data_IF_148647811323
#
_entry.id   IF_148647811323
#
_cell.length_a   1.000
_cell.length_b   1.000
_cell.length_c   1.000
_cell.angle_alpha   90.00
_cell.angle_beta   90.00
_cell.angle_gamma   90.00
#
_symmetry.space_group_name_H-M   'P 1'
#
loop_
_entity.id
_entity.type
_entity.pdbx_description
1 polymer ?
#
# COMPACT_ATOMS: atom_id res chain seq x y z
N UNK A 1 8.30 -4.99 17.63
CA UNK A 1 8.89 -5.05 16.58
C UNK A 1 10.41 -4.96 17.10
N UNK A 2 11.49 -6.04 16.96
CA UNK A 2 12.60 -6.20 16.74
C UNK A 2 13.23 -5.64 15.50
N UNK A 3 14.42 -4.40 15.51
CA UNK A 3 14.98 -4.35 14.43
C UNK A 3 15.58 -5.65 13.73
N UNK A 4 15.38 -5.61 12.82
CA UNK A 4 16.88 -6.71 11.82
C UNK A 4 18.33 -5.81 12.64
N UNK A 5 19.07 -7.00 12.85
CA UNK A 5 20.58 -6.45 12.92
C UNK A 5 20.78 -6.16 11.73
N UNK A 6 21.55 -4.79 11.66
CA UNK A 6 21.70 -3.95 10.86
C UNK A 6 23.21 -4.37 10.27
N UNK A 7 23.73 -5.16 11.13
CA UNK A 7 25.72 -5.80 10.94
C UNK A 7 25.60 -6.52 9.74
N UNK A 8 25.14 -7.29 9.16
CA UNK A 8 24.69 -8.66 8.56
C UNK A 8 23.98 -8.43 7.16
N UNK A 9 23.51 -6.74 6.90
CA UNK A 9 22.84 -6.41 5.65
C UNK A 9 24.12 -6.69 4.59
N UNK A 10 24.63 -7.32 3.25
CA UNK A 10 25.08 -7.03 2.42
C UNK A 10 24.93 -6.81 1.36
N UNK A 11 25.25 -6.15 -0.08
CA UNK A 11 24.96 -5.39 -0.98
C UNK A 11 24.02 -6.39 -1.72
N UNK A 12 24.20 -7.71 -1.80
CA UNK A 12 23.71 -8.76 -2.43
C UNK A 12 21.75 -8.89 -1.98
N UNK A 13 21.90 -8.77 -0.55
CA UNK A 13 20.80 -9.10 0.33
C UNK A 13 20.10 -7.46 -0.44
N UNK A 14 20.86 -6.66 -0.38
CA UNK A 14 19.67 -5.07 -0.72
C UNK A 14 19.40 -4.36 -2.23
N UNK A 15 20.33 -5.97 -2.90
CA UNK A 15 19.68 -5.79 -4.41
C UNK A 15 18.61 -6.55 -4.62
N UNK A 16 17.95 -7.59 -3.71
CA UNK A 16 16.41 -8.56 -3.50
C UNK A 16 15.29 -7.26 -2.95
N UNK A 17 15.86 -6.08 -2.84
CA UNK A 17 14.85 -5.38 -2.17
C UNK A 17 14.41 -4.49 -3.25
N UNK A 18 12.83 -4.21 -3.42
CA UNK A 18 12.65 -3.31 -4.54
C UNK A 18 12.64 -2.12 -3.95
N UNK A 19 12.62 -1.29 -5.26
CA UNK A 19 12.99 -0.27 -5.41
C UNK A 19 12.16 0.65 -4.17
N UNK A 20 11.02 0.20 -4.08
CA UNK A 20 10.38 1.26 -2.80
C UNK A 20 10.77 0.97 -1.91
N UNK A 21 10.78 -0.07 -1.94
CA UNK A 21 11.64 -0.67 -0.06
C UNK A 21 13.04 0.27 0.43
N UNK A 22 13.73 0.32 -0.88
CA UNK A 22 15.34 0.61 -0.94
C UNK A 22 15.10 2.40 -0.61
N UNK A 23 14.12 3.52 -1.27
CA UNK A 23 13.28 4.45 -1.20
C UNK A 23 13.17 4.52 0.07
N UNK A 24 12.08 3.56 0.78
CA UNK A 24 11.28 3.77 2.19
C UNK A 24 12.58 3.88 3.29
N UNK A 25 13.52 3.43 3.16
CA UNK A 25 14.15 2.84 3.89
C UNK A 25 15.32 4.62 3.81
N UNK A 26 15.42 5.11 2.80
CA UNK A 26 16.12 6.03 2.89
C UNK A 26 15.26 7.46 3.59
N UNK A 27 13.80 7.48 3.24
CA UNK A 27 13.04 8.83 3.47
C UNK A 27 12.57 8.44 4.96
N UNK A 28 12.65 7.34 5.70
CA UNK A 28 12.64 7.21 6.89
C UNK A 28 14.17 7.76 7.66
N UNK A 29 14.62 7.97 7.24
CA UNK A 29 16.38 8.27 7.92
C UNK A 29 16.55 9.91 6.99
N UNK A 30 15.67 10.13 6.27
CA UNK A 30 16.11 11.85 5.64
C UNK A 30 16.79 12.10 4.95
N UNK A 31 17.22 10.75 3.99
CA UNK A 31 18.35 10.38 3.14
C UNK A 31 17.87 10.97 1.77
N UNK A 32 18.46 11.23 0.75
CA UNK A 32 17.83 11.71 -0.67
C UNK A 32 18.30 9.95 -1.33
N UNK A 33 16.51 9.97 -1.61
CA UNK A 33 16.07 9.02 -2.51
C UNK A 33 16.00 9.57 -3.61
N UNK A 34 16.63 9.90 -4.12
CA UNK A 34 16.51 10.25 -5.80
C UNK A 34 17.88 9.47 -6.81
N UNK A 35 17.66 9.12 -7.27
CA UNK A 35 18.80 8.40 -8.14
C UNK A 35 18.22 6.61 -9.03
N UNK A 36 19.49 5.93 -9.57
CA UNK A 36 18.99 4.70 -10.35
C UNK A 36 19.27 3.61 -9.19
N UNK A 37 18.82 2.55 -9.54
CA UNK A 37 18.78 1.64 -8.62
C UNK A 37 19.84 1.43 -8.15
N UNK A 38 21.21 0.98 -8.52
CA UNK A 38 22.11 1.04 -7.78
C UNK A 38 22.50 2.15 -7.07
N UNK A 39 21.98 3.56 -7.34
CA UNK A 39 22.81 4.47 -6.17
C UNK A 39 21.83 4.13 -5.25
N UNK A 40 20.84 3.99 -5.36
CA UNK A 40 19.52 3.74 -4.07
C UNK A 40 20.48 2.11 -3.23
N UNK A 41 20.80 1.17 -3.74
CA UNK A 41 21.15 0.41 -3.20
C UNK A 41 22.79 0.72 -2.65
N UNK A 42 23.81 1.60 -2.79
CA UNK A 42 25.06 2.21 -2.47
C UNK A 42 25.11 3.09 -1.45
N UNK A 43 23.70 4.03 -1.54
CA UNK A 43 23.21 5.37 -0.62
C UNK A 43 22.48 3.81 1.00
N UNK A 44 21.71 3.31 0.89
CA UNK A 44 21.15 2.56 1.54
C UNK A 44 22.33 1.16 2.33
N UNK A 45 23.27 1.09 1.69
CA UNK A 45 24.62 0.47 2.48
C UNK A 45 25.37 1.32 2.89
N UNK A 46 25.67 2.50 2.65
CA UNK A 46 26.52 3.81 3.41
C UNK A 46 25.60 4.50 4.58
N UNK A 47 24.11 4.22 4.32
CA UNK A 47 23.11 4.63 5.78
C UNK A 47 23.34 3.42 6.39
N UNK A 48 23.52 2.61 6.14
CA UNK A 48 23.44 1.26 6.88
C UNK A 48 24.54 1.09 7.66
N UNK A 49 25.88 0.91 7.32
CA UNK A 49 27.50 1.40 7.81
C UNK A 49 27.68 2.82 8.74
N UNK A 50 26.97 3.62 8.10
CA UNK A 50 27.26 4.82 8.95
C UNK A 50 26.16 5.19 10.49
N UNK A 51 25.58 3.77 10.48
CA UNK A 51 24.70 3.97 11.76
C UNK A 51 23.60 5.25 11.41
N UNK A 52 22.72 5.72 10.41
CA UNK A 52 22.21 6.26 10.50
C UNK A 52 20.89 6.47 11.30
N UNK A 53 20.72 7.64 12.42
CA UNK A 53 19.33 7.39 13.27
C UNK A 53 17.83 7.47 12.24
N UNK A 54 17.09 6.49 12.85
CA UNK A 54 15.54 6.26 12.24
C UNK A 54 15.24 7.72 13.04
N UNK A 55 14.68 8.73 11.62
CA UNK A 55 13.47 9.93 12.51
C UNK A 55 12.22 9.08 12.65
N UNK A 56 11.68 9.08 14.53
CA UNK A 56 10.93 8.53 14.76
C UNK A 56 9.61 9.67 14.61
N UNK A 57 9.96 10.80 13.55
CA UNK A 57 8.69 11.92 13.26
C UNK A 57 8.16 10.94 12.15
N UNK A 58 9.09 10.94 11.18
CA UNK A 58 8.65 9.96 10.00
C UNK A 58 8.31 8.65 10.29
N UNK A 59 8.66 7.90 10.79
CA UNK A 59 8.03 6.65 10.75
C UNK A 59 6.67 6.73 11.78
N UNK A 60 6.71 7.73 12.62
CA UNK A 60 5.08 8.08 13.36
C UNK A 60 4.36 8.28 12.56
N UNK A 61 4.12 9.22 11.45
CA UNK A 61 3.50 9.75 10.27
C UNK A 61 2.97 9.21 9.35
N UNK A 62 3.98 7.70 8.87
CA UNK A 62 3.58 6.90 8.19
C UNK A 62 2.74 5.97 8.90
N UNK A 63 3.23 5.29 9.89
CA UNK A 63 2.29 4.62 11.28
C UNK A 63 0.64 5.27 11.41
N UNK A 64 0.92 6.85 11.47
CA UNK A 64 -0.87 7.43 11.56
C UNK A 64 -1.25 7.00 10.00
N UNK A 65 -0.54 7.66 9.54
CA UNK A 65 -1.30 7.24 7.65
C UNK A 65 -1.75 5.71 7.47
N UNK A 66 -0.99 4.95 8.46
CA UNK A 66 -1.63 3.27 7.47
C UNK A 66 -2.63 3.16 8.82
N UNK A 67 -2.55 3.81 10.07
CA UNK A 67 -3.59 3.58 10.90
C UNK A 67 -5.32 4.56 10.31
N UNK A 68 -4.77 5.58 9.81
CA UNK A 68 -5.88 6.43 9.54
C UNK A 68 -6.46 5.97 8.23
N UNK A 69 -5.73 5.57 7.31
CA UNK A 69 -6.16 4.20 6.18
C UNK A 69 -7.10 3.27 6.19
N UNK A 70 -6.11 2.57 7.15
CA UNK A 70 -7.30 0.91 7.64
C UNK A 70 -8.67 1.71 8.41
N UNK A 71 -8.84 2.65 9.30
CA UNK A 71 -9.48 3.08 9.90
C UNK A 71 -11.04 3.51 8.73
N UNK A 72 -10.66 4.27 7.79
CA UNK A 72 -11.18 4.52 6.60
C UNK A 72 -12.01 3.31 5.88
N UNK A 73 -11.29 2.08 6.14
CA UNK A 73 -11.64 0.67 5.36
C UNK A 73 -13.14 0.02 6.26
N UNK A 74 -13.60 0.74 7.99
CA UNK A 74 -14.24 0.39 8.66
C UNK A 74 -15.55 1.44 8.79
N UNK A 75 -16.44 0.88 7.96
CA UNK A 75 -17.92 1.59 8.47
C UNK A 75 -19.30 1.46 8.53
N UNK A 76 -19.96 1.68 9.55
CA UNK A 76 -20.51 1.05 10.16
C UNK A 76 -20.76 -0.43 10.84
N UNK A 77 -18.98 -0.62 11.70
CA UNK A 77 -19.10 -1.79 12.20
C UNK A 77 -18.57 -3.27 10.96
N UNK A 78 -18.58 -2.61 9.76
CA UNK A 78 -18.01 -3.52 8.87
C UNK A 78 -16.79 -3.21 8.34
N UNK A 79 -16.24 -4.18 7.97
CA UNK A 79 -14.70 -4.08 7.44
C UNK A 79 -14.70 -4.40 6.38
N UNK A 80 -14.30 -3.55 5.25
CA UNK A 80 -14.18 -3.42 3.82
C UNK A 80 -12.64 -4.35 3.69
N UNK A 81 -13.07 -4.75 2.60
CA UNK A 81 -11.74 -5.19 1.93
C UNK A 81 -10.57 -4.05 1.05
N UNK A 82 -9.55 -4.01 1.27
CA UNK A 82 -8.27 -3.01 0.80
C UNK A 82 -8.88 -3.31 -0.77
N UNK A 83 -9.82 -2.26 -1.56
CA UNK A 83 -9.82 -1.64 -3.02
C UNK A 83 -8.41 -2.12 -3.73
N UNK A 84 -7.33 -2.02 -3.60
CA UNK A 84 -6.22 -2.15 -4.43
C UNK A 84 -5.54 -3.90 -4.35
N UNK A 85 -6.22 -4.56 -3.05
CA UNK A 85 -5.91 -6.32 -3.01
C UNK A 85 -6.65 -6.45 -4.39
N UNK A 86 -7.87 -6.21 -4.81
CA UNK A 86 -8.50 -6.86 -5.63
C UNK A 86 -7.59 -6.94 -7.02
N UNK A 87 -7.20 -8.37 -7.66
CA UNK A 87 -6.90 -8.29 -8.67
C UNK A 87 -8.00 -8.53 -10.01
N UNK A 88 -9.00 -9.02 -10.00
CA UNK A 88 -10.17 -9.49 -10.54
C UNK A 88 -11.53 -8.87 -9.95
N UNK A 89 -12.49 -8.85 -10.80
CA UNK A 89 -13.86 -8.46 -10.34
C UNK A 89 -14.56 -7.14 -10.08
N UNK A 90 -13.56 -5.81 -10.25
CA UNK A 90 -14.23 -4.72 -10.44
C UNK A 90 -15.63 -4.52 -11.79
N UNK A 91 -16.40 -4.03 -11.15
CA UNK A 91 -17.89 -4.39 -12.48
C UNK A 91 -17.72 -2.99 -12.77
N UNK A 92 -17.38 -2.59 -14.80
CA UNK A 92 -17.36 -1.77 -14.97
C UNK A 92 -18.65 -0.97 -15.02
N UNK A 93 -18.20 0.62 -14.99
CA UNK A 93 -19.29 1.32 -14.52
C UNK A 93 -20.49 1.29 -15.82
N UNK A 94 -20.96 0.56 -16.69
CA UNK A 94 -21.23 0.41 -17.82
C UNK A 94 -22.66 -0.79 -17.35
N UNK A 95 -22.44 -1.46 -15.93
CA UNK A 95 -23.47 -2.36 -15.78
C UNK A 95 -24.56 -2.20 -14.85
N UNK A 96 -24.32 -0.88 -13.79
CA UNK A 96 -25.07 -0.20 -13.29
C UNK A 96 -26.30 -0.08 -13.46
N UNK A 97 -26.50 0.16 -15.03
CA UNK A 97 -27.74 0.93 -15.66
C UNK A 97 -29.02 -0.44 -16.11
N UNK A 98 -28.40 -1.69 -16.23
CA UNK A 98 -29.26 -2.33 -16.82
C UNK A 98 -29.70 -3.47 -15.57
N UNK A 99 -29.62 -3.16 -14.84
CA UNK A 99 -30.18 -4.39 -13.40
C UNK A 99 -31.63 -3.53 -12.90
N UNK A 100 -31.87 -2.00 -13.48
CA UNK A 100 -33.09 -1.50 -13.10
C UNK A 100 -33.83 -1.59 -13.89
N UNK A 101 -34.03 -1.54 -15.40
CA UNK A 101 -34.76 -1.46 -16.52
C UNK A 101 -35.29 -3.31 -16.74
N UNK A 102 -34.57 -4.20 -16.26
CA UNK A 102 -35.11 -5.61 -16.64
C UNK A 102 -36.07 -5.79 -15.35
N UNK A 103 -35.74 -5.84 -14.32
CA UNK A 103 -36.92 -5.81 -13.05
C UNK A 103 -38.63 -5.33 -12.96
N UNK A 104 -38.57 -4.45 -13.48
CA UNK A 104 -39.94 -3.34 -13.40
C UNK A 104 -40.85 -4.23 -14.42
N UNK A 105 -40.17 -5.05 -15.65
CA UNK A 105 -41.49 -5.46 -16.17
C UNK A 105 -41.66 -7.24 -16.32
N UNK A 106 -41.34 -7.38 -15.35
CA UNK A 106 -41.43 -8.92 -14.82
C UNK A 106 -42.48 -8.83 -13.92
N UNK A 107 -42.83 -8.13 -12.93
CA UNK A 107 -43.74 -7.97 -12.38
C UNK A 107 -45.06 -7.23 -12.83
N UNK A 108 -45.33 -6.31 -14.30
CA UNK A 108 -46.58 -5.89 -14.29
C UNK A 108 -47.02 -7.30 -14.97
N UNK A 109 -46.67 -8.25 -15.30
CA UNK A 109 -47.14 -9.56 -16.17
C UNK A 109 -47.73 -10.40 -15.20
N UNK A 110 -47.14 -10.54 -14.06
CA UNK A 110 -48.18 -11.47 -12.92
C UNK A 110 -49.24 -10.70 -11.87
N UNK A 111 -49.78 -9.37 -12.51
CA UNK A 111 -50.96 -9.01 -11.43
C UNK A 111 -51.93 -9.12 -12.33
N UNK A 112 -51.69 -9.27 -13.50
CA UNK A 112 -53.18 -9.42 -14.64
C UNK A 112 -53.27 -10.83 -15.35
N UNK A 113 -53.09 -12.24 -14.88
CA UNK A 113 -54.20 -13.19 -14.40
C UNK A 113 -55.00 -13.49 -14.08
#
# INVERSE_FOLDING_TARGET
MAEPNLSEVSLDKLRLWSSESLKHFLSIRKKNATGNFNELVATVYAAIESNVPVDQDAEQAERRLLHEYKSKLSVDNQVYPDPYTFEEGWLPEETVTLLSRKTAAFLISILLQ
#
